data_IF_262242319557
#
_entry.id   IF_262242319557
#
_cell.length_a   1.000
_cell.length_b   1.000
_cell.length_c   1.000
_cell.angle_alpha   90.00
_cell.angle_beta   90.00
_cell.angle_gamma   90.00
#
_symmetry.space_group_name_H-M   'P 1'
#
loop_
_entity.id
_entity.type
_entity.pdbx_description
1 polymer ?
#
# COMPACT_ATOMS: atom_id res chain seq x y z
N UNK A 1 10.65 14.32 7.21
CA UNK A 1 10.50 13.00 6.37
C UNK A 1 8.91 13.13 6.28
N UNK A 2 8.54 12.88 4.96
CA UNK A 2 6.96 12.66 4.49
C UNK A 2 7.04 11.34 4.90
N UNK A 3 5.79 10.67 5.84
CA UNK A 3 5.60 9.53 5.43
C UNK A 3 4.23 9.27 4.94
N UNK A 4 4.06 8.19 4.87
CA UNK A 4 2.82 7.14 4.04
C UNK A 4 1.40 7.88 4.69
N UNK A 5 1.54 7.50 6.50
CA UNK A 5 0.74 8.06 6.72
C UNK A 5 -0.02 9.57 7.21
N UNK A 6 0.66 10.77 7.33
CA UNK A 6 0.40 11.77 7.02
C UNK A 6 -0.13 11.87 5.65
N UNK A 7 -0.02 11.25 4.62
CA UNK A 7 0.03 11.42 3.39
C UNK A 7 -1.47 10.51 3.10
N UNK A 8 -1.74 9.75 3.49
CA UNK A 8 -3.10 9.17 4.04
C UNK A 8 -4.09 10.54 4.11
N UNK A 9 -3.54 10.37 6.19
CA UNK A 9 -4.30 11.59 6.69
C UNK A 9 -4.66 12.82 5.36
N UNK A 10 -3.92 13.32 5.02
CA UNK A 10 -4.05 14.61 4.06
C UNK A 10 -5.17 13.92 3.00
N UNK A 11 -4.85 13.19 1.95
CA UNK A 11 -6.18 12.89 1.62
C UNK A 11 -7.14 12.47 1.16
N UNK A 12 -7.54 12.31 2.70
CA UNK A 12 -8.51 12.43 3.75
C UNK A 12 -9.35 13.27 3.86
N UNK A 13 -8.33 14.56 4.08
CA UNK A 13 -9.26 16.16 4.55
C UNK A 13 -9.01 16.87 2.79
N UNK A 14 -8.68 15.67 2.05
CA UNK A 14 -9.01 16.23 0.19
C UNK A 14 -9.94 16.42 -0.32
N UNK A 15 -11.17 15.03 0.13
CA UNK A 15 -12.03 14.67 -0.26
C UNK A 15 -13.36 14.69 0.69
N UNK A 16 -14.72 15.18 0.21
CA UNK A 16 -15.64 15.51 1.91
C UNK A 16 -15.90 14.20 1.83
N UNK A 17 -16.00 13.76 3.18
CA UNK A 17 -15.82 12.34 3.68
C UNK A 17 -17.79 11.85 3.41
N UNK A 18 -18.52 12.72 3.28
CA UNK A 18 -20.18 12.78 2.92
C UNK A 18 -20.44 11.83 1.60
N UNK A 19 -18.78 11.87 0.43
CA UNK A 19 -19.53 11.55 -0.82
C UNK A 19 -18.53 9.82 -1.14
N UNK A 20 -18.03 9.78 -0.21
CA UNK A 20 -17.02 8.40 0.28
C UNK A 20 -17.05 8.23 1.17
N UNK A 21 -17.76 7.09 2.22
CA UNK A 21 -18.19 7.06 3.61
C UNK A 21 -16.50 6.19 3.98
N UNK A 22 -16.18 6.17 5.21
CA UNK A 22 -14.74 5.84 5.94
C UNK A 22 -14.38 4.27 5.17
N UNK A 23 -15.42 3.78 5.11
CA UNK A 23 -15.41 2.07 5.01
C UNK A 23 -14.91 1.70 3.31
N UNK A 24 -15.26 2.80 2.77
CA UNK A 24 -15.48 2.97 1.13
C UNK A 24 -14.18 2.09 0.49
N UNK A 25 -14.39 1.36 -0.37
CA UNK A 25 -13.06 0.46 -1.29
C UNK A 25 -12.01 1.47 -1.67
N UNK A 26 -12.46 2.73 -1.95
CA UNK A 26 -11.49 4.12 -2.21
C UNK A 26 -10.49 3.75 -1.05
N UNK A 27 -11.04 4.19 -0.08
CA UNK A 27 -9.84 4.30 0.88
C UNK A 27 -9.02 3.40 1.15
N UNK A 28 -9.31 2.31 1.17
CA UNK A 28 -8.84 1.09 1.36
C UNK A 28 -7.55 0.72 0.32
N UNK A 29 -8.14 0.78 -1.19
CA UNK A 29 -7.25 1.03 -2.22
C UNK A 29 -6.30 2.07 -2.11
N UNK A 30 -6.23 3.56 -1.55
CA UNK A 30 -5.39 4.71 -1.49
C UNK A 30 -4.46 3.78 0.04
N UNK A 31 -4.83 2.95 0.91
CA UNK A 31 -4.00 3.12 2.12
C UNK A 31 -3.30 1.74 1.42
N UNK A 32 -3.41 0.70 0.65
CA UNK A 32 -2.91 0.16 0.10
C UNK A 32 -1.53 0.45 -1.09
N UNK A 33 -2.08 1.34 -2.08
CA UNK A 33 -1.20 1.84 -2.96
C UNK A 33 0.18 3.19 -2.10
N UNK A 34 -0.70 3.46 -1.35
CA UNK A 34 0.28 4.55 -0.12
C UNK A 34 1.12 3.98 0.62
N UNK A 35 0.35 2.50 1.02
CA UNK A 35 1.64 1.19 1.57
C UNK A 35 2.83 0.57 1.13
N UNK A 36 2.20 0.07 -0.22
CA UNK A 36 2.78 -0.92 -1.27
C UNK A 36 3.48 0.07 -2.69
N UNK A 37 3.10 0.99 -2.68
CA UNK A 37 3.48 1.92 -4.25
C UNK A 37 5.17 2.32 -4.14
N UNK A 38 5.40 2.99 -3.13
CA UNK A 38 6.99 2.76 -2.96
C UNK A 38 7.66 1.74 -2.87
N UNK A 39 7.28 0.74 -2.63
CA UNK A 39 8.41 -0.53 -3.02
C UNK A 39 8.02 -0.86 -4.60
N UNK A 40 7.67 -0.33 -5.44
CA UNK A 40 8.07 -0.67 -6.94
C UNK A 40 9.24 -0.34 -7.86
N UNK A 41 10.39 0.99 -6.81
CA UNK A 41 11.66 1.35 -6.90
C UNK A 41 12.07 1.32 -5.44
N UNK A 42 13.40 0.72 -5.70
CA UNK A 42 14.51 0.15 -4.73
C UNK A 42 14.68 1.32 -4.15
N UNK A 43 14.36 2.95 -4.22
CA UNK A 43 14.60 4.00 -3.30
C UNK A 43 13.10 4.48 -2.81
N UNK A 44 11.73 4.26 -3.28
CA UNK A 44 10.70 4.70 -2.66
C UNK A 44 10.15 3.88 -1.21
N UNK A 45 11.42 3.26 -0.91
CA UNK A 45 10.75 2.50 0.98
C UNK A 45 12.60 2.32 1.19
N UNK A 46 12.89 3.20 2.61
CA UNK A 46 13.85 2.69 3.52
C UNK A 46 14.59 1.61 3.84
N UNK A 47 13.49 0.57 3.40
CA UNK A 47 14.15 -1.00 3.29
C UNK A 47 14.94 -1.08 1.63
N UNK A 48 14.71 -0.77 0.65
CA UNK A 48 15.22 -0.95 -0.29
C UNK A 48 16.63 -0.19 -0.64
N UNK A 49 16.29 1.39 0.24
CA UNK A 49 17.64 1.97 0.32
C UNK A 49 18.92 1.67 1.29
N UNK A 50 18.28 0.70 2.46
CA UNK A 50 18.83 -0.55 2.84
C UNK A 50 19.71 -1.43 2.13
N UNK A 51 19.07 -2.30 1.42
CA UNK A 51 18.92 -3.26 0.34
C UNK A 51 20.28 -2.49 -0.35
N UNK A 52 20.10 -1.87 -1.45
CA UNK A 52 21.34 -1.07 -2.07
C UNK A 52 22.66 -0.85 -1.52
N UNK A 53 22.12 -0.69 -0.22
CA UNK A 53 23.59 0.20 0.67
C UNK A 53 24.17 -1.53 1.41
N UNK A 54 23.42 -2.29 1.55
CA UNK A 54 24.20 -3.88 1.88
C UNK A 54 24.45 -4.33 0.79
N UNK A 55 24.11 -4.95 -0.09
CA UNK A 55 24.03 -5.75 -1.50
C UNK A 55 25.09 -4.65 -3.22
N UNK A 56 25.51 -3.43 -2.64
CA UNK A 56 25.81 -2.99 -3.66
C UNK A 56 25.12 -2.89 -4.91
N UNK A 57 23.51 -2.91 -4.74
CA UNK A 57 22.96 -2.84 -6.36
C UNK A 57 22.67 -1.62 -6.42
N UNK A 58 22.84 -1.31 -7.73
CA UNK A 58 22.47 0.17 -8.54
C UNK A 58 21.17 0.23 -8.75
N UNK A 59 20.77 1.16 -8.19
CA UNK A 59 19.06 1.43 -8.61
C UNK A 59 18.52 0.70 -10.33
N UNK A 60 19.50 1.05 -11.44
CA UNK A 60 19.39 0.79 -12.70
C UNK A 60 18.94 -1.00 -12.80
N UNK A 61 19.84 -1.79 -12.10
CA UNK A 61 19.92 -2.71 -12.19
C UNK A 61 18.85 -3.52 -11.80
N UNK A 62 18.08 -3.01 -10.41
CA UNK A 62 16.60 -3.22 -9.53
C UNK A 62 15.63 -3.08 -10.61
N UNK A 63 15.97 -1.94 -11.09
CA UNK A 63 14.58 -1.47 -12.10
C UNK A 63 14.68 -2.15 -13.35
N UNK A 64 15.54 -2.51 -13.85
CA UNK A 64 15.54 -3.57 -15.22
C UNK A 64 15.21 -4.96 -14.53
N UNK A 65 15.62 -5.64 -13.37
CA UNK A 65 15.77 -7.22 -12.94
C UNK A 65 14.48 -7.17 -12.01
N UNK A 66 14.29 -6.14 -11.01
CA UNK A 66 13.20 -6.71 -10.20
C UNK A 66 12.20 -5.25 -10.50
N UNK A 67 11.79 -4.33 -10.89
CA UNK A 67 10.73 -3.74 -10.64
C UNK A 67 9.46 -4.47 -11.94
N UNK A 68 10.10 -5.80 -12.80
CA UNK A 68 9.03 -5.79 -13.46
C UNK A 68 8.05 -6.74 -12.38
N UNK A 69 8.88 -7.40 -11.12
CA UNK A 69 8.28 -8.80 -10.46
C UNK A 69 7.25 -7.68 -9.69
N UNK A 70 8.54 -6.64 -9.10
CA UNK A 70 7.63 -5.85 -8.16
C UNK A 70 6.17 -5.31 -8.55
N UNK A 71 6.06 -4.97 -9.74
CA UNK A 71 4.80 -4.38 -10.96
C UNK A 71 4.04 -5.39 -11.25
N UNK A 72 4.61 -6.99 -11.09
CA UNK A 72 3.68 -7.68 -11.44
C UNK A 72 2.48 -7.90 -9.72
N UNK A 73 3.60 -7.92 -8.75
CA UNK A 73 3.00 -8.06 -7.06
C UNK A 73 2.43 -6.87 -6.98
N UNK A 74 2.51 -5.72 -7.11
CA UNK A 74 1.17 -4.79 -7.47
C UNK A 74 -0.01 -5.03 -7.99
N UNK A 75 0.34 -5.13 -9.59
CA UNK A 75 -0.70 -5.68 -9.67
C UNK A 75 -1.71 -6.42 -9.40
N UNK A 76 -0.96 -7.74 -9.01
CA UNK A 76 -1.68 -9.18 -8.63
C UNK A 76 -2.51 -8.46 -7.27
N UNK A 77 -1.72 -7.55 -6.02
CA UNK A 77 -2.69 -7.43 -5.66
C UNK A 77 -3.66 -6.11 -5.32
N UNK A 78 -3.55 -5.37 -6.76
CA UNK A 78 -4.65 -4.88 -7.16
C UNK A 78 -5.53 -5.77 -7.33
N UNK A 79 -5.26 -6.89 -8.19
CA UNK A 79 -6.43 -7.77 -9.03
C UNK A 79 -7.01 -8.95 -7.22
N UNK A 80 -6.44 -9.32 -6.46
CA UNK A 80 -6.56 -9.73 -5.35
C UNK A 80 -7.36 -9.24 -4.73
N UNK A 81 -7.58 -7.63 -4.37
CA UNK A 81 -8.54 -6.60 -4.07
C UNK A 81 -9.40 -6.40 -4.30
N UNK A 82 -9.69 -6.82 -6.01
CA UNK A 82 -11.13 -6.48 -7.17
C UNK A 82 -11.58 -7.89 -6.52
N UNK A 83 -10.89 -9.07 -6.39
CA UNK A 83 -11.62 -10.38 -6.58
C UNK A 83 -12.09 -10.39 -5.22
N UNK A 84 -11.32 -10.16 -4.13
CA UNK A 84 -12.16 -10.39 -2.48
C UNK A 84 -13.40 -9.45 -2.95
N UNK A 85 -13.73 -8.35 -3.29
CA UNK A 85 -14.39 -7.24 -3.89
C UNK A 85 -15.52 -8.04 -4.47
N UNK A 86 -15.11 -8.44 -5.58
CA UNK A 86 -16.49 -8.86 -6.59
C UNK A 86 -17.21 -10.20 -6.61
N UNK A 87 -16.16 -11.02 -5.66
CA UNK A 87 -16.65 -12.45 -4.71
C UNK A 87 -17.25 -11.71 -3.47
N UNK A 88 -18.53 -12.01 -3.15
CA UNK A 88 -18.57 -12.08 -1.73
C UNK A 88 -18.14 -12.75 -0.76
N UNK A 89 -16.81 -12.56 -0.17
CA UNK A 89 -15.99 -13.13 0.92
C UNK A 89 -16.59 -12.29 1.77
N UNK A 90 -17.52 -12.90 2.70
CA UNK A 90 -17.61 -12.32 4.12
C UNK A 90 -15.91 -12.95 4.76
N UNK A 91 -15.19 -11.59 4.77
CA UNK A 91 -14.06 -11.58 5.75
C UNK A 91 -14.55 -11.39 6.98
N UNK A 92 -14.74 -12.40 7.68
CA UNK A 92 -14.63 -11.91 9.13
C UNK A 92 -13.92 -10.84 10.00
N UNK A 93 -15.11 -9.74 9.94
CA UNK A 93 -14.47 -8.44 10.38
C UNK A 93 -13.59 -8.47 11.97
N UNK A 94 -13.81 -9.49 12.46
CA UNK A 94 -13.29 -9.88 13.71
C UNK A 94 -11.68 -10.16 13.63
N UNK A 95 -10.88 -9.87 12.49
CA UNK A 95 -9.90 -9.12 12.42
C UNK A 95 -9.50 -7.85 11.61
N UNK A 96 -10.12 -7.23 11.80
CA UNK A 96 -9.92 -5.72 11.59
C UNK A 96 -10.59 -5.47 13.33
N UNK A 97 -10.88 -6.40 14.28
CA UNK A 97 -11.17 -5.98 15.53
C UNK A 97 -9.92 -6.15 16.77
N UNK A 98 -8.65 -6.44 16.29
CA UNK A 98 -7.61 -6.62 16.53
C UNK A 98 -7.46 -5.72 17.66
N UNK A 99 -7.27 -5.92 19.22
CA UNK A 99 -6.78 -4.77 20.29
C UNK A 99 -5.40 -3.88 19.57
N UNK A 100 -4.91 -4.22 18.55
CA UNK A 100 -3.76 -3.41 18.62
C UNK A 100 -4.06 -1.75 17.98
N UNK A 101 -5.31 -1.88 17.14
CA UNK A 101 -5.84 -0.53 16.31
C UNK A 101 -6.47 0.20 17.28
N UNK A 102 -7.43 0.04 18.64
CA UNK A 102 -8.22 0.36 19.77
C UNK A 102 -7.30 0.69 20.65
N UNK A 103 -6.39 1.54 20.83
CA UNK A 103 -5.75 2.08 21.83
C UNK A 103 -4.02 2.78 21.93
N UNK A 104 -4.63 4.04 20.95
CA UNK A 104 -4.08 5.10 21.80
C UNK A 104 -4.65 6.21 21.00
#
# INVERSE_FOLDING_TARGET
VIDNVPLVAATMGMYDVTSFPQDSEFWQLIAFCAGTGGSMLVIGSAAGVAFMGMEKVDFFWYFKKVSGFAFAGYAAGIAAYLAVHNLNISLPTTLAEVPFLSGS
#
